data_IF_214805297005
#
_entry.id   IF_214805297005
#
_cell.length_a   1.000
_cell.length_b   1.000
_cell.length_c   1.000
_cell.angle_alpha   90.00
_cell.angle_beta   90.00
_cell.angle_gamma   90.00
#
_symmetry.space_group_name_H-M   'P 1'
#
loop_
_entity.id
_entity.type
_entity.pdbx_description
1 polymer ?
#
# COMPACT_ATOMS: atom_id res chain seq x y z
N UNK A 1 -6.93 37.10 43.78
CA UNK A 1 -7.49 35.49 43.97
C UNK A 1 -8.27 34.73 42.60
N UNK A 2 -7.79 33.94 41.95
CA UNK A 2 -8.32 33.39 40.87
C UNK A 2 -9.80 32.50 40.47
N UNK A 3 -10.76 33.23 40.25
CA UNK A 3 -12.38 32.15 40.85
C UNK A 3 -12.14 31.13 40.14
N UNK A 4 -12.47 30.43 40.55
CA UNK A 4 -12.56 28.62 40.01
C UNK A 4 -14.31 28.73 39.47
N UNK A 5 -14.47 28.92 38.13
CA UNK A 5 -16.03 28.63 37.66
C UNK A 5 -16.05 27.30 37.83
N UNK A 6 -17.04 27.29 38.19
CA UNK A 6 -17.91 25.86 38.45
C UNK A 6 -18.91 25.30 37.64
N UNK A 7 -18.43 24.68 36.50
CA UNK A 7 -19.74 24.19 35.78
C UNK A 7 -20.70 23.20 36.22
N UNK A 8 -21.87 23.88 35.95
CA UNK A 8 -22.88 23.23 36.39
C UNK A 8 -22.79 21.39 36.12
N UNK A 9 -23.36 20.43 37.57
CA UNK A 9 -23.38 19.37 37.12
C UNK A 9 -24.58 18.78 36.19
N UNK A 10 -25.27 19.56 35.58
CA UNK A 10 -26.03 18.98 34.52
C UNK A 10 -25.52 18.88 32.62
N UNK A 11 -24.07 19.87 32.84
CA UNK A 11 -24.00 19.73 31.86
C UNK A 11 -22.68 18.06 31.46
N UNK A 12 -22.31 17.98 33.08
CA UNK A 12 -21.48 16.72 32.76
C UNK A 12 -22.27 15.39 32.90
N UNK A 13 -23.60 15.65 33.22
CA UNK A 13 -24.74 13.90 32.86
C UNK A 13 -24.72 14.15 31.33
N UNK A 14 -25.18 15.55 30.54
CA UNK A 14 -25.52 15.38 29.35
C UNK A 14 -23.80 15.09 28.22
N UNK A 15 -22.65 15.75 29.12
CA UNK A 15 -21.41 14.98 28.22
C UNK A 15 -21.19 13.43 28.53
N UNK A 16 -21.58 13.17 29.57
CA UNK A 16 -21.63 11.61 29.82
C UNK A 16 -22.08 10.53 29.19
N UNK A 17 -23.80 11.27 29.00
CA UNK A 17 -24.36 10.90 28.17
C UNK A 17 -24.13 10.45 26.33
N UNK A 18 -23.41 11.70 26.16
CA UNK A 18 -23.27 11.73 24.46
C UNK A 18 -21.77 10.95 24.33
N UNK A 19 -20.74 10.61 25.54
CA UNK A 19 -19.74 9.94 25.28
C UNK A 19 -20.09 8.20 25.48
N UNK A 20 -20.93 7.86 26.52
CA UNK A 20 -21.40 6.67 26.24
C UNK A 20 -22.30 6.37 24.56
N UNK A 21 -22.98 7.20 24.44
CA UNK A 21 -23.59 6.82 22.79
C UNK A 21 -22.15 6.98 21.59
N UNK A 22 -21.51 7.36 21.90
CA UNK A 22 -20.12 7.91 20.91
C UNK A 22 -19.80 6.47 21.10
N UNK A 23 -19.23 6.09 22.19
CA UNK A 23 -18.88 4.29 22.45
C UNK A 23 -19.55 3.40 21.72
N UNK A 24 -21.18 3.27 22.25
CA UNK A 24 -21.57 2.14 21.62
C UNK A 24 -21.23 2.12 20.05
N UNK A 25 -21.67 3.28 19.45
CA UNK A 25 -20.97 3.85 17.99
C UNK A 25 -19.57 3.02 17.07
N UNK A 26 -18.84 3.20 18.01
CA UNK A 26 -17.24 3.01 17.97
C UNK A 26 -17.14 1.49 18.04
N UNK A 27 -18.02 0.75 19.16
CA UNK A 27 -18.23 -1.00 18.91
C UNK A 27 -18.81 -1.24 17.84
N UNK A 28 -19.91 -0.63 17.04
CA UNK A 28 -20.76 -1.39 16.07
C UNK A 28 -20.19 -1.33 14.93
N UNK A 29 -19.68 -0.33 15.28
CA UNK A 29 -18.90 0.26 13.45
C UNK A 29 -17.21 -0.94 13.50
N UNK A 30 -16.58 -0.57 14.82
CA UNK A 30 -15.50 -2.01 15.06
C UNK A 30 -16.16 -3.62 14.64
N UNK A 31 -17.01 -3.91 14.61
CA UNK A 31 -17.75 -4.55 14.44
C UNK A 31 -17.84 -5.15 13.52
N UNK A 32 -18.25 -4.15 12.40
CA UNK A 32 -18.77 -4.21 10.95
C UNK A 32 -17.29 -4.35 10.07
N UNK A 33 -16.11 -3.70 10.89
CA UNK A 33 -15.05 -3.37 10.45
C UNK A 33 -14.66 -5.11 10.35
N UNK A 34 -14.52 -5.85 11.27
CA UNK A 34 -14.50 -7.58 11.61
C UNK A 34 -15.15 -8.30 10.99
N UNK A 35 -15.86 -7.79 10.10
CA UNK A 35 -16.93 -8.56 9.27
C UNK A 35 -16.37 -8.83 7.83
N UNK A 36 -16.00 -7.41 7.21
CA UNK A 36 -15.86 -7.06 5.89
C UNK A 36 -14.46 -7.37 5.70
N UNK A 37 -13.36 -7.76 6.92
CA UNK A 37 -12.18 -8.32 7.00
C UNK A 37 -12.16 -10.04 7.02
N UNK A 38 -13.39 -10.69 7.33
CA UNK A 38 -13.44 -11.73 7.03
C UNK A 38 -13.64 -12.16 5.76
N UNK A 39 -14.28 -11.87 4.76
CA UNK A 39 -14.36 -12.05 3.32
C UNK A 39 -13.25 -11.98 2.97
N UNK A 40 -11.61 -11.52 3.10
CA UNK A 40 -10.34 -11.45 2.91
C UNK A 40 -9.72 -12.50 3.35
N UNK A 41 -10.40 -14.15 3.69
CA UNK A 41 -9.36 -14.96 3.86
C UNK A 41 -8.67 -15.25 5.23
N UNK A 42 -9.26 -15.67 5.98
CA UNK A 42 -8.04 -16.65 7.20
C UNK A 42 -7.40 -17.89 6.18
N UNK A 43 -5.80 -17.28 6.05
CA UNK A 43 -4.58 -18.17 5.99
C UNK A 43 -3.62 -17.40 6.55
N UNK A 44 -2.86 -17.84 7.40
CA UNK A 44 -1.52 -17.61 8.34
C UNK A 44 -0.94 -16.90 6.24
N UNK A 45 -0.09 -15.32 6.59
CA UNK A 45 0.20 -14.87 5.13
C UNK A 45 1.09 -15.90 4.66
N UNK A 46 1.01 -16.95 3.87
CA UNK A 46 1.26 -17.30 2.93
C UNK A 46 2.21 -16.20 2.23
N UNK A 47 3.66 -15.52 1.79
CA UNK A 47 3.51 -14.81 1.07
C UNK A 47 3.49 -15.00 -0.29
N UNK A 48 2.45 -13.85 -0.53
CA UNK A 48 1.66 -14.38 -2.51
C UNK A 48 3.08 -14.40 -3.29
N UNK A 49 3.17 -15.98 -3.52
CA UNK A 49 4.36 -15.94 -4.86
C UNK A 49 3.96 -15.47 -6.08
N UNK A 50 4.70 -15.39 -7.05
CA UNK A 50 4.12 -15.29 -8.47
C UNK A 50 5.65 -16.14 -9.48
N UNK A 51 4.98 -17.13 -10.54
CA UNK A 51 5.77 -17.48 -11.24
C UNK A 51 5.79 -16.95 -12.57
N UNK A 52 7.22 -16.15 -12.71
CA UNK A 52 7.99 -15.53 -14.17
C UNK A 52 8.32 -16.60 -14.98
N UNK A 53 7.62 -16.85 -16.57
CA UNK A 53 8.54 -17.76 -17.16
C UNK A 53 9.11 -16.85 -17.71
N UNK A 54 10.65 -17.05 -17.59
CA UNK A 54 11.49 -15.99 -18.79
C UNK A 54 12.50 -17.42 -19.23
N UNK A 55 12.96 -16.98 -20.29
CA UNK A 55 13.54 -18.08 -21.56
C UNK A 55 13.36 -20.07 -20.81
N UNK A 56 11.70 -19.47 -21.39
CA UNK A 56 11.53 -20.94 -21.11
C UNK A 56 11.47 -21.99 -19.82
N UNK A 57 12.24 -21.56 -18.84
CA UNK A 57 12.31 -21.30 -17.38
C UNK A 57 11.04 -20.69 -16.75
N UNK A 58 10.57 -21.49 -15.56
CA UNK A 58 9.58 -21.12 -14.64
C UNK A 58 9.94 -20.63 -13.21
N UNK A 59 10.60 -19.52 -13.09
CA UNK A 59 11.38 -18.91 -11.49
C UNK A 59 9.95 -18.95 -10.77
N UNK A 60 9.99 -19.35 -9.62
CA UNK A 60 8.96 -18.75 -8.48
C UNK A 60 9.79 -17.77 -8.29
N UNK A 61 8.92 -16.35 -7.56
CA UNK A 61 9.14 -14.86 -6.78
C UNK A 61 8.29 -14.82 -5.72
N UNK A 62 8.82 -13.99 -4.65
CA UNK A 62 7.85 -13.39 -3.67
C UNK A 62 7.54 -12.27 -4.16
N UNK A 63 6.27 -11.90 -3.54
CA UNK A 63 6.30 -10.60 -4.32
C UNK A 63 6.50 -9.75 -3.31
N UNK A 64 7.04 -10.00 -2.00
CA UNK A 64 8.08 -9.18 -1.02
C UNK A 64 9.23 -8.99 -1.52
N UNK A 65 9.93 -9.62 -3.03
CA UNK A 65 11.18 -9.28 -2.87
C UNK A 65 11.14 -8.30 -4.31
N UNK A 66 10.09 -8.34 -4.77
CA UNK A 66 9.53 -7.00 -6.04
C UNK A 66 9.86 -5.70 -5.43
N UNK A 67 11.20 -5.64 -6.39
CA UNK A 67 11.49 -3.59 -6.16
C UNK A 67 10.51 -2.95 -6.80
N UNK A 68 10.85 -3.25 -8.38
CA UNK A 68 9.66 -2.67 -9.14
C UNK A 68 9.67 -3.19 -10.38
N UNK A 69 8.79 -3.31 -11.06
CA UNK A 69 8.42 -3.26 -12.78
C UNK A 69 8.39 -2.61 -13.29
N UNK A 70 9.09 -2.78 -14.23
CA UNK A 70 9.33 -1.12 -15.14
C UNK A 70 8.31 -2.03 -16.26
N UNK A 71 7.46 -1.17 -17.44
CA UNK A 71 7.12 -1.06 -18.64
C UNK A 71 8.46 -1.27 -19.66
N UNK A 72 8.36 -1.68 -20.53
CA UNK A 72 9.23 -1.42 -21.87
C UNK A 72 8.25 -2.20 -23.17
N UNK A 73 7.37 -1.26 -23.55
CA UNK A 73 6.65 -1.81 -24.17
C UNK A 73 5.13 -2.67 -24.32
N UNK A 74 5.73 -3.47 -24.94
CA UNK A 74 4.70 -4.86 -24.63
C UNK A 74 5.51 -5.51 -23.50
N UNK A 75 6.52 -5.83 -23.34
CA UNK A 75 6.97 -6.39 -22.00
C UNK A 75 7.46 -5.50 -21.00
N UNK A 76 8.13 -6.35 -20.09
CA UNK A 76 7.87 -5.57 -18.80
C UNK A 76 9.63 -6.53 -18.15
N UNK A 77 10.20 -5.62 -17.06
CA UNK A 77 11.42 -5.92 -16.32
C UNK A 77 10.98 -5.84 -15.13
N UNK A 78 11.21 -6.82 -14.56
CA UNK A 78 10.79 -6.98 -12.60
C UNK A 78 12.43 -7.17 -12.30
N UNK A 79 12.46 -5.74 -11.30
CA UNK A 79 13.67 -5.47 -10.32
C UNK A 79 13.50 -6.30 -9.30
N UNK A 80 14.20 -7.51 -8.50
CA UNK A 80 14.38 -8.21 -7.30
C UNK A 80 15.11 -7.36 -6.59
N UNK A 81 15.17 -7.26 -5.07
CA UNK A 81 16.00 -7.02 -4.15
C UNK A 81 17.33 -7.51 -4.06
N UNK A 82 17.50 -9.13 -4.72
CA UNK A 82 18.70 -9.67 -5.22
C UNK A 82 19.74 -9.13 -6.30
N UNK A 83 19.03 -7.96 -6.51
CA UNK A 83 19.83 -7.22 -7.91
C UNK A 83 19.53 -7.77 -9.40
N UNK A 84 19.20 -9.10 -9.52
CA UNK A 84 18.38 -9.53 -10.85
C UNK A 84 17.32 -8.76 -11.03
N UNK A 85 17.26 -8.73 -12.77
CA UNK A 85 16.10 -8.40 -13.09
C UNK A 85 15.70 -9.65 -13.93
N UNK A 86 14.62 -9.64 -14.39
CA UNK A 86 13.78 -10.95 -15.17
C UNK A 86 12.64 -9.85 -16.08
N UNK A 87 13.21 -10.28 -17.11
CA UNK A 87 12.24 -10.21 -18.44
C UNK A 87 11.07 -11.01 -18.78
N UNK A 88 10.16 -10.33 -18.78
CA UNK A 88 9.04 -10.90 -19.11
C UNK A 88 7.99 -10.35 -20.46
N UNK A 89 6.99 -11.42 -20.99
CA UNK A 89 6.15 -11.16 -21.97
C UNK A 89 4.69 -10.84 -21.63
N UNK A 90 4.83 -10.05 -20.28
CA UNK A 90 3.45 -9.65 -19.34
C UNK A 90 3.19 -8.37 -19.17
N UNK A 91 2.35 -7.28 -19.02
CA UNK A 91 2.54 -5.88 -19.27
C UNK A 91 2.31 -6.22 -17.71
N UNK A 92 2.94 -4.45 -17.11
CA UNK A 92 2.91 -3.97 -15.64
C UNK A 92 1.05 -3.96 -15.19
N UNK A 93 0.02 -3.71 -16.35
CA UNK A 93 -0.99 -3.73 -15.94
C UNK A 93 -1.41 -5.55 -15.45
N UNK A 94 -1.23 -6.68 -16.15
CA UNK A 94 -1.21 -7.93 -15.61
C UNK A 94 -0.52 -8.20 -14.38
N UNK A 95 0.74 -7.76 -14.18
CA UNK A 95 2.02 -7.71 -12.68
C UNK A 95 0.69 -6.92 -11.66
N UNK A 96 0.04 -6.28 -11.64
CA UNK A 96 -0.36 -5.10 -10.46
C UNK A 96 -1.42 -6.08 -10.40
N UNK A 97 -2.49 -6.90 -11.64
CA UNK A 97 -3.81 -7.52 -11.61
C UNK A 97 -3.45 -9.04 -10.50
N UNK A 98 -2.20 -9.31 -10.55
CA UNK A 98 -1.52 -10.48 -10.44
C UNK A 98 -1.12 -10.25 -9.18
N UNK A 99 -0.65 -9.85 -8.75
CA UNK A 99 0.15 -9.58 -7.48
C UNK A 99 -0.45 -8.85 -6.58
N UNK A 100 -1.64 -7.79 -7.16
CA UNK A 100 -2.61 -7.15 -6.08
C UNK A 100 -2.06 -7.18 -4.29
N UNK A 101 -0.93 -6.80 -4.09
CA UNK A 101 -0.61 -6.60 -2.95
C UNK A 101 -0.32 -5.15 -2.37
N UNK A 102 -1.00 -4.57 -1.01
CA UNK A 102 -1.08 -3.49 -0.27
C UNK A 102 -0.27 -2.73 -0.71
N UNK A 103 1.14 -3.33 -0.97
CA UNK A 103 2.30 -2.82 -0.37
C UNK A 103 2.96 -2.13 -2.05
N UNK A 104 2.43 -2.91 -3.28
CA UNK A 104 2.72 -2.59 -4.58
C UNK A 104 1.87 -1.60 -5.08
N UNK A 105 2.43 -0.18 -5.83
CA UNK A 105 1.44 1.08 -5.81
C UNK A 105 1.79 1.02 -7.45
N UNK A 106 1.38 1.33 -8.60
CA UNK A 106 1.17 1.66 -9.46
C UNK A 106 1.27 3.05 -9.59
N UNK A 107 2.41 3.30 -10.28
CA UNK A 107 2.83 5.10 -9.71
C UNK A 107 3.05 5.73 -10.90
N UNK A 108 3.07 4.96 -12.33
CA UNK A 108 2.36 5.59 -13.49
C UNK A 108 2.34 4.11 -14.86
N UNK A 109 1.77 5.02 -15.67
CA UNK A 109 1.35 3.78 -16.68
C UNK A 109 2.51 2.64 -17.23
N UNK A 110 4.12 3.05 -17.23
CA UNK A 110 5.32 2.39 -17.27
C UNK A 110 5.66 1.45 -15.27
N UNK A 111 5.28 1.71 -14.36
CA UNK A 111 5.89 1.73 -13.21
C UNK A 111 5.13 1.02 -12.59
N UNK A 112 5.23 -0.06 -11.66
CA UNK A 112 4.29 -0.58 -10.54
C UNK A 112 6.02 -0.68 -9.66
N UNK A 113 5.69 0.01 -8.10
CA UNK A 113 6.92 0.14 -7.48
C UNK A 113 6.19 -0.64 -5.96
N UNK A 114 7.38 -1.07 -4.92
CA UNK A 114 7.40 -1.69 -4.00
C UNK A 114 6.96 -0.03 -2.89
N UNK A 115 6.47 -0.10 -2.30
CA UNK A 115 6.34 1.01 -0.83
C UNK A 115 7.32 0.97 -0.33
N UNK A 116 7.51 -0.62 0.38
CA UNK A 116 8.35 -0.98 1.48
C UNK A 116 10.38 -0.63 1.18
N UNK A 117 10.53 -0.58 -0.18
CA UNK A 117 11.75 -0.37 -0.92
C UNK A 117 11.78 1.03 -1.56
N UNK A 118 11.07 2.13 -0.86
CA UNK A 118 11.54 3.68 -1.63
C UNK A 118 12.48 3.96 -0.70
N UNK A 119 13.53 4.50 -0.78
CA UNK A 119 14.55 5.30 -0.77
C UNK A 119 13.88 6.43 -0.11
N UNK A 120 13.83 7.54 -0.88
CA UNK A 120 13.20 9.04 -1.30
C UNK A 120 12.69 9.08 -2.27
N UNK A 121 11.86 10.00 -2.27
CA UNK A 121 11.21 10.74 -3.26
C UNK A 121 11.29 12.06 -3.86
N UNK A 122 11.58 12.91 -5.17
CA UNK A 122 11.72 14.03 -5.28
C UNK A 122 10.56 14.65 -6.27
N UNK A 123 9.48 15.47 -5.06
CA UNK A 123 8.66 15.84 -5.65
C UNK A 123 8.71 17.45 -6.81
N UNK A 124 9.83 17.80 -6.65
CA UNK A 124 10.39 18.77 -7.85
C UNK A 124 10.24 18.28 -9.38
N UNK A 125 10.60 16.84 -9.64
CA UNK A 125 11.16 15.98 -10.68
C UNK A 125 10.19 14.77 -10.87
N UNK A 126 8.93 14.95 -9.98
CA UNK A 126 8.25 13.74 -10.28
C UNK A 126 9.02 12.33 -10.01
N UNK A 127 9.74 12.02 -9.27
CA UNK A 127 10.58 10.92 -9.45
C UNK A 127 10.69 10.43 -8.02
N UNK A 128 10.79 9.01 -8.09
CA UNK A 128 10.75 8.49 -7.07
C UNK A 128 12.03 7.34 -7.10
N UNK A 129 13.13 7.45 -5.70
CA UNK A 129 14.30 6.34 -5.64
C UNK A 129 14.00 4.81 -4.83
N UNK A 130 14.12 4.39 -5.43
CA UNK A 130 13.93 2.62 -4.92
C UNK A 130 15.07 2.33 -4.42
N UNK A 131 15.56 1.33 -3.64
CA UNK A 131 16.43 0.35 -3.18
C UNK A 131 17.25 -0.32 -4.48
N UNK A 132 18.39 -0.10 -4.27
CA UNK A 132 19.47 -0.94 -5.38
C UNK A 132 19.50 -0.09 -6.95
N UNK A 133 19.53 1.54 -6.25
CA UNK A 133 19.76 2.63 -7.43
C UNK A 133 18.67 2.69 -8.52
N UNK A 134 17.19 1.89 -8.40
CA UNK A 134 16.56 2.28 -9.35
C UNK A 134 15.21 3.64 -9.16
N UNK A 135 14.47 4.25 -10.16
CA UNK A 135 14.02 4.93 -9.99
C UNK A 135 12.63 4.71 -10.77
N UNK A 136 11.82 5.44 -10.29
CA UNK A 136 10.67 5.65 -11.15
C UNK A 136 10.08 6.94 -11.01
N UNK A 137 9.20 7.03 -12.46
CA UNK A 137 8.79 8.66 -12.68
C UNK A 137 6.88 8.53 -12.27
N UNK A 138 6.20 9.48 -11.31
CA UNK A 138 5.18 8.95 -11.15
C UNK A 138 4.12 10.07 -11.84
N UNK A 139 2.83 9.88 -11.88
CA UNK A 139 1.86 10.43 -11.98
C UNK A 139 1.33 11.37 -10.94
N UNK A 140 0.65 13.02 -11.29
CA UNK A 140 -0.13 13.92 -9.93
C UNK A 140 -0.60 12.41 -9.26
N UNK A 141 -1.68 11.58 -9.91
CA UNK A 141 -2.16 10.70 -9.03
C UNK A 141 -1.28 9.54 -8.40
N UNK A 142 0.11 9.40 -8.25
CA UNK A 142 0.74 8.42 -7.79
C UNK A 142 1.22 9.28 -6.65
N UNK A 143 1.39 10.87 -7.24
CA UNK A 143 2.15 11.46 -5.76
C UNK A 143 1.00 11.55 -4.81
N UNK A 144 -0.37 11.55 -5.02
CA UNK A 144 -1.50 11.79 -3.92
C UNK A 144 -1.11 10.25 -3.57
N UNK A 145 -1.20 9.18 -3.54
CA UNK A 145 -0.74 7.98 -3.33
C UNK A 145 0.06 7.70 -2.33
N UNK A 146 1.65 8.24 -2.42
CA UNK A 146 2.56 8.91 -1.57
C UNK A 146 2.33 9.76 -1.14
N UNK A 147 1.82 10.98 -1.03
CA UNK A 147 1.38 11.58 0.41
C UNK A 147 0.29 11.05 1.09
N UNK A 148 -0.27 10.43 1.47
CA UNK A 148 -1.54 9.98 1.68
C UNK A 148 -0.95 8.39 2.30
N UNK A 149 0.28 8.33 2.04
CA UNK A 149 0.91 6.97 3.29
C UNK A 149 1.26 7.48 4.65
N UNK A 150 0.16 8.14 5.40
CA UNK A 150 0.42 8.55 7.05
C UNK A 150 0.22 7.44 7.60
#
# INVERSE_FOLDING_TARGET
>A
MKSIKMVPISDYVSLKLEVDRLTDLVEDLTGKLAKVNVQQGASSPVEKGIVISSGGKGRYLKVSDIVMIKAESNYSTIHIVSGESLFTSKTVKYWTEKCNAPFLFRVHKSYLINGRMIESFEPSKGKIFLKGGHNANYTEQGRKMLMGLK
#
